data_IF_416761832839
#
_entry.id   IF_416761832839
#
_cell.length_a   1.000
_cell.length_b   1.000
_cell.length_c   1.000
_cell.angle_alpha   90.00
_cell.angle_beta   90.00
_cell.angle_gamma   90.00
#
_symmetry.space_group_name_H-M   'P 1'
#
loop_
_entity.id
_entity.type
_entity.pdbx_description
1 polymer ?
#
# COMPACT_ATOMS: atom_id res chain seq x y z
N UNK A 1 -23.91 2.04 6.77
CA UNK A 1 -24.10 3.50 6.02
C UNK A 1 -24.25 4.74 7.00
N UNK A 2 -23.09 4.98 8.10
CA UNK A 2 -22.90 5.92 8.46
C UNK A 2 -23.48 7.49 7.96
N UNK A 3 -23.52 8.32 8.61
CA UNK A 3 -23.75 9.46 8.39
C UNK A 3 -22.34 10.67 8.32
N UNK A 4 -22.72 11.36 7.62
CA UNK A 4 -21.22 12.34 6.68
C UNK A 4 -20.22 12.72 8.39
N UNK A 5 -21.17 13.28 9.46
CA UNK A 5 -20.65 13.99 10.46
C UNK A 5 -19.50 12.64 11.02
N UNK A 6 -20.03 11.43 11.43
CA UNK A 6 -19.40 10.30 11.91
C UNK A 6 -18.21 10.06 11.26
N UNK A 7 -18.35 9.99 9.91
CA UNK A 7 -17.13 10.10 9.01
C UNK A 7 -16.17 10.90 8.97
N UNK A 8 -16.06 12.43 9.13
CA UNK A 8 -15.27 13.46 9.29
C UNK A 8 -14.79 13.37 10.77
N UNK A 9 -15.34 12.98 11.87
CA UNK A 9 -14.71 12.24 13.05
C UNK A 9 -14.37 11.49 13.29
N UNK A 10 -14.20 10.19 12.45
CA UNK A 10 -13.36 9.06 12.42
C UNK A 10 -12.00 9.60 11.68
N UNK A 11 -12.31 10.11 10.60
CA UNK A 11 -11.51 10.46 9.60
C UNK A 11 -9.95 11.53 10.28
N UNK A 12 -10.81 12.55 11.57
CA UNK A 12 -9.79 13.69 12.29
C UNK A 12 -9.18 12.36 13.42
N UNK A 13 -9.93 11.71 13.69
CA UNK A 13 -9.27 11.05 15.28
C UNK A 13 -8.14 10.08 13.82
N UNK A 14 -8.02 9.52 13.49
CA UNK A 14 -7.21 8.61 12.23
C UNK A 14 -5.96 9.59 12.08
N UNK A 15 -6.19 10.83 11.84
CA UNK A 15 -4.94 11.85 11.56
C UNK A 15 -4.66 12.12 12.50
N UNK A 16 -5.19 12.49 13.93
CA UNK A 16 -4.34 12.72 15.00
C UNK A 16 -3.79 11.39 16.03
N UNK A 17 -4.52 10.15 15.52
CA UNK A 17 -3.69 8.86 15.46
C UNK A 17 -2.18 8.77 15.25
N UNK A 18 -1.93 9.58 14.13
CA UNK A 18 -0.87 9.12 12.70
C UNK A 18 0.25 10.51 13.47
N UNK A 19 -0.35 11.46 14.54
CA UNK A 19 0.74 12.31 14.87
C UNK A 19 0.85 12.35 15.97
N UNK A 20 0.07 11.74 17.17
CA UNK A 20 0.23 11.20 18.70
C UNK A 20 0.87 9.88 18.72
N UNK A 21 1.09 9.18 17.60
CA UNK A 21 0.97 7.28 17.22
C UNK A 21 0.71 6.96 18.61
N UNK A 22 -0.68 6.86 18.65
CA UNK A 22 -1.58 6.67 19.55
C UNK A 22 -2.61 6.02 18.93
N UNK A 23 -2.65 4.67 19.12
CA UNK A 23 -3.92 3.56 18.25
C UNK A 23 -4.94 4.30 18.32
N UNK A 24 -6.17 4.61 17.94
CA UNK A 24 -7.66 4.55 18.04
C UNK A 24 -8.17 2.61 18.29
N UNK A 25 -9.32 2.90 19.31
CA UNK A 25 -9.82 1.60 19.67
C UNK A 25 -10.50 0.99 17.59
N UNK A 26 -10.95 -0.21 18.11
CA UNK A 26 -11.42 -0.83 16.57
C UNK A 26 -12.47 -0.34 15.84
N UNK A 27 -12.71 0.57 14.51
CA UNK A 27 -14.18 1.28 14.33
C UNK A 27 -15.05 0.17 14.58
N UNK A 28 -14.98 -0.79 13.77
CA UNK A 28 -15.98 -2.19 13.99
C UNK A 28 -16.40 -2.78 15.23
N UNK A 29 -15.83 -2.32 16.37
CA UNK A 29 -16.15 -2.33 18.04
C UNK A 29 -16.90 -1.32 18.56
N UNK A 30 -16.79 0.17 17.64
CA UNK A 30 -17.24 0.95 17.77
C UNK A 30 -18.76 1.53 17.13
N UNK A 31 -19.13 1.14 15.72
CA UNK A 31 -19.74 1.67 14.98
C UNK A 31 -19.83 0.00 14.39
N UNK A 32 -20.72 -0.79 14.66
CA UNK A 32 -20.93 -2.20 14.16
C UNK A 32 -21.53 -2.56 12.44
N UNK A 33 -22.42 -1.57 12.28
CA UNK A 33 -22.81 -1.28 11.33
C UNK A 33 -22.22 -0.44 10.05
N UNK A 34 -20.70 -0.25 10.28
CA UNK A 34 -19.80 0.59 9.19
C UNK A 34 -19.59 -0.65 8.47
N UNK A 35 -19.82 -0.46 7.03
CA UNK A 35 -19.87 -1.47 5.89
C UNK A 35 -18.31 -0.64 5.04
N UNK A 36 -17.76 -1.40 4.26
CA UNK A 36 -16.89 -0.87 3.14
C UNK A 36 -17.00 0.23 2.37
N UNK A 37 -18.46 1.09 2.31
CA UNK A 37 -18.67 1.86 1.82
C UNK A 37 -18.30 2.87 2.64
N UNK A 38 -18.53 2.94 3.80
CA UNK A 38 -18.59 3.82 5.27
C UNK A 38 -16.54 4.02 5.42
N UNK A 39 -15.70 2.96 5.10
CA UNK A 39 -14.21 2.96 5.06
C UNK A 39 -13.78 3.63 3.85
N UNK A 40 -14.02 3.98 2.73
CA UNK A 40 -13.44 4.51 1.77
C UNK A 40 -13.65 6.06 2.04
N UNK A 41 -15.08 5.90 2.50
CA UNK A 41 -15.98 7.44 2.58
C UNK A 41 -15.03 8.15 3.96
N UNK A 42 -14.76 7.60 4.76
CA UNK A 42 -13.53 7.76 5.89
C UNK A 42 -12.05 8.28 5.03
N UNK A 43 -11.86 7.29 4.45
CA UNK A 43 -10.48 7.63 3.81
C UNK A 43 -10.25 8.75 3.13
N UNK A 44 -11.30 9.23 2.30
CA UNK A 44 -11.76 9.99 0.88
C UNK A 44 -10.96 11.23 1.74
N UNK A 45 -11.51 11.33 2.79
CA UNK A 45 -12.01 13.08 4.01
C UNK A 45 -10.84 13.10 4.53
N UNK A 46 -10.59 12.07 4.82
CA UNK A 46 -8.83 11.93 5.27
C UNK A 46 -7.55 12.13 4.25
N UNK A 47 -8.09 11.85 3.07
CA UNK A 47 -7.02 11.84 2.10
C UNK A 47 -7.31 13.07 1.03
N UNK A 48 -8.19 14.18 1.11
CA UNK A 48 -8.71 15.39 0.87
C UNK A 48 -8.05 16.47 1.83
N UNK A 49 -8.84 16.22 2.97
CA UNK A 49 -7.52 17.15 3.77
C UNK A 49 -6.39 16.80 4.06
N UNK A 50 -5.24 16.13 3.73
CA UNK A 50 -4.03 16.01 3.40
C UNK A 50 -3.79 16.95 2.38
N UNK A 51 -4.13 16.84 1.20
CA UNK A 51 -4.14 17.86 0.06
C UNK A 51 -4.17 18.98 0.64
N UNK A 52 -5.37 19.39 0.98
CA UNK A 52 -5.96 20.67 1.39
C UNK A 52 -4.64 21.42 2.38
N UNK A 53 -4.05 20.67 3.48
CA UNK A 53 -2.58 20.53 3.99
C UNK A 53 -1.48 20.95 2.94
N UNK A 54 -1.55 20.79 1.87
CA UNK A 54 -0.80 21.12 1.27
C UNK A 54 0.51 19.69 0.44
N UNK A 55 0.09 18.50 0.63
CA UNK A 55 0.91 17.14 0.18
C UNK A 55 -0.22 17.35 -1.02
N UNK A 56 0.92 16.46 -2.12
CA UNK A 56 0.51 16.05 -3.09
C UNK A 56 0.36 14.75 -3.54
N UNK A 57 -0.89 14.24 -4.07
CA UNK A 57 -0.88 12.87 -4.16
C UNK A 57 -0.11 12.60 -5.15
N UNK A 58 0.21 11.27 -5.50
CA UNK A 58 1.28 10.95 -6.26
C UNK A 58 1.07 9.29 -6.61
N UNK A 59 0.56 8.59 -5.94
CA UNK A 59 0.10 7.24 -6.30
C UNK A 59 -1.09 6.75 -5.39
N UNK A 60 -0.99 5.14 -5.43
CA UNK A 60 -1.50 4.38 -4.74
C UNK A 60 -0.84 3.42 -4.26
N UNK A 61 -1.30 2.43 -3.15
CA UNK A 61 -1.14 1.01 -2.75
C UNK A 61 -2.66 0.03 -2.99
N UNK A 62 -2.15 -1.32 -3.43
CA UNK A 62 -3.52 -2.35 -3.29
C UNK A 62 -2.99 -3.26 -2.50
N UNK A 63 -3.04 -3.66 -0.98
CA UNK A 63 -3.13 -4.67 0.33
C UNK A 63 -4.55 -5.91 -0.01
N UNK A 64 -3.91 -6.70 0.31
CA UNK A 64 -4.82 -7.91 0.09
C UNK A 64 -4.98 -8.78 -0.70
N UNK A 65 -3.81 -8.50 -1.43
CA UNK A 65 -3.48 -9.18 -2.85
C UNK A 65 -3.29 -10.82 -2.90
N UNK A 66 -2.95 -11.31 -1.44
CA UNK A 66 -2.70 -12.61 -1.36
C UNK A 66 -4.19 -13.32 -0.98
N UNK A 67 -4.13 -14.80 -2.21
CA UNK A 67 -5.21 -15.30 -1.76
C UNK A 67 -5.45 -16.18 -0.66
N UNK A 68 -4.04 -16.19 0.12
CA UNK A 68 -4.02 -17.28 1.56
C UNK A 68 -4.19 -15.72 2.86
N UNK A 69 -4.01 -14.41 2.05
CA UNK A 69 -4.72 -13.53 3.15
C UNK A 69 -5.61 -13.34 3.74
N UNK A 70 -6.20 -13.03 1.90
CA UNK A 70 -8.05 -13.20 1.85
C UNK A 70 -9.04 -14.21 2.58
N UNK A 71 -8.55 -15.10 2.21
CA UNK A 71 -8.94 -16.81 2.81
C UNK A 71 -8.86 -16.23 4.45
N UNK A 72 -7.89 -16.11 4.90
CA UNK A 72 -7.49 -15.69 6.42
C UNK A 72 -8.21 -14.88 6.81
N UNK A 73 -8.41 -13.87 6.37
CA UNK A 73 -9.56 -13.08 7.03
C UNK A 73 -10.94 -12.72 6.66
N UNK A 74 -11.30 -13.47 5.91
CA UNK A 74 -12.78 -13.84 4.96
C UNK A 74 -13.25 -13.29 4.11
N UNK A 75 -12.07 -11.77 3.53
CA UNK A 75 -12.43 -11.17 2.79
C UNK A 75 -11.72 -11.67 1.54
N UNK A 76 -13.11 -11.17 0.87
CA UNK A 76 -13.38 -11.81 -1.05
C UNK A 76 -12.45 -10.63 -1.94
N UNK A 77 -12.31 -9.32 -1.74
CA UNK A 77 -11.29 -8.44 -2.44
C UNK A 77 -10.15 -7.72 -1.83
N UNK A 78 -9.53 -7.02 -3.03
CA UNK A 78 -8.32 -6.22 -1.96
C UNK A 78 -8.81 -5.31 -1.60
N UNK A 79 -7.84 -3.92 -0.88
CA UNK A 79 -8.22 -2.83 -0.61
C UNK A 79 -7.10 -1.74 -1.12
N UNK A 80 -7.50 -0.71 -1.23
CA UNK A 80 -6.61 0.77 -1.72
C UNK A 80 -6.18 1.63 -0.80
N UNK A 81 -5.02 2.27 -1.20
CA UNK A 81 -5.23 3.30 0.06
C UNK A 81 -4.09 4.63 -1.08
N UNK A 82 -4.16 6.08 -0.82
CA UNK A 82 -3.51 6.73 -1.03
C UNK A 82 -2.01 7.24 -0.97
N UNK A 83 -1.23 7.48 -1.53
CA UNK A 83 0.06 7.48 -1.34
C UNK A 83 0.63 8.88 -1.76
N UNK A 84 1.02 9.61 -0.91
CA UNK A 84 1.52 11.20 -0.65
C UNK A 84 3.14 11.05 -0.91
N UNK A 85 3.56 12.74 -1.76
CA UNK A 85 4.93 12.41 -1.90
C UNK A 85 6.01 12.85 -0.82
N UNK A 86 5.45 13.42 0.36
CA UNK A 86 6.15 13.30 1.55
C UNK A 86 6.17 12.02 1.97
N UNK A 87 5.45 10.50 1.14
CA UNK A 87 6.03 9.21 1.61
C UNK A 87 6.62 8.21 0.87
N UNK A 88 7.59 8.97 -0.26
CA UNK A 88 8.59 7.89 -1.45
C UNK A 88 9.57 8.68 -1.09
N UNK A 89 10.23 7.35 -0.60
CA UNK A 89 12.10 7.61 -0.28
C UNK A 89 12.76 7.02 -1.33
N UNK A 90 14.21 6.93 -1.11
CA UNK A 90 14.71 6.20 -2.11
C UNK A 90 15.97 5.05 -1.30
N UNK A 91 16.46 4.52 -2.28
CA UNK A 91 17.14 2.86 -1.54
C UNK A 91 17.75 3.71 -1.01
N UNK A 92 18.65 3.62 0.42
CA UNK A 92 19.40 4.17 1.23
C UNK A 92 18.72 4.65 2.63
N UNK A 93 17.31 5.30 2.66
CA UNK A 93 16.75 6.20 3.67
C UNK A 93 16.66 5.38 4.87
N UNK A 94 17.11 6.46 5.50
CA UNK A 94 16.74 6.26 7.47
C UNK A 94 15.15 6.32 7.69
N UNK A 95 14.52 6.03 7.91
CA UNK A 95 13.48 6.31 9.03
C UNK A 95 14.09 6.29 10.04
N UNK A 96 13.02 7.68 10.47
CA UNK A 96 12.33 8.10 12.47
C UNK A 96 12.19 6.73 12.65
N UNK A 97 12.39 5.67 13.11
CA UNK A 97 11.20 4.94 13.88
C UNK A 97 10.22 5.05 14.87
N UNK A 98 10.92 6.56 15.71
CA UNK A 98 9.79 7.48 16.81
C UNK A 98 8.86 7.76 16.03
N UNK A 99 8.17 7.54 14.83
CA UNK A 99 7.22 8.65 13.80
C UNK A 99 6.43 7.61 13.63
N UNK A 100 6.56 6.03 13.70
CA UNK A 100 5.67 5.20 12.91
C UNK A 100 4.94 4.29 14.59
N UNK A 101 3.79 4.03 14.55
CA UNK A 101 3.38 3.11 15.64
C UNK A 101 3.54 1.72 15.48
N UNK A 102 3.54 0.87 14.35
CA UNK A 102 3.39 -0.76 14.62
C UNK A 102 4.35 -0.79 13.25
N UNK A 103 5.41 -0.18 12.77
CA UNK A 103 6.06 -0.56 11.38
C UNK A 103 6.30 -2.06 10.82
N UNK A 104 6.23 -2.27 10.08
CA UNK A 104 6.04 -3.66 9.22
C UNK A 104 6.74 -3.34 7.56
N UNK A 105 7.74 -4.15 6.85
CA UNK A 105 8.06 -4.20 5.23
C UNK A 105 7.05 -5.33 4.97
N UNK A 106 6.73 -4.88 3.79
CA UNK A 106 6.74 -5.56 2.55
C UNK A 106 6.88 -5.38 1.45
N UNK A 107 7.68 -6.48 0.28
CA UNK A 107 7.85 -6.92 -0.73
C UNK A 107 6.95 -6.45 -2.08
N UNK A 108 7.27 -5.24 -2.55
CA UNK A 108 6.18 -5.26 -3.62
C UNK A 108 7.15 -4.98 -5.23
N UNK A 109 6.13 -4.65 -6.16
CA UNK A 109 6.78 -4.50 -7.27
C UNK A 109 6.11 -2.92 -7.63
N UNK A 110 6.45 -1.76 -7.86
CA UNK A 110 5.94 -0.60 -8.40
C UNK A 110 5.64 -0.08 -9.37
N UNK A 111 4.50 0.23 -10.10
CA UNK A 111 4.28 0.30 -11.41
C UNK A 111 4.22 2.18 -11.76
N UNK A 112 4.98 2.58 -12.32
CA UNK A 112 5.05 4.10 -12.98
C UNK A 112 4.40 3.80 -13.95
N UNK A 113 2.81 5.37 -14.05
CA UNK A 113 2.12 4.68 -15.21
C UNK A 113 3.01 6.49 -16.19
N UNK A 114 2.85 6.18 -17.35
CA UNK A 114 2.98 7.11 -18.40
C UNK A 114 1.38 7.57 -19.35
N UNK A 115 0.66 6.81 -19.17
CA UNK A 115 -0.67 7.17 -19.38
C UNK A 115 -1.64 7.29 -18.43
N UNK A 116 -2.69 7.75 -18.02
CA UNK A 116 -3.85 7.64 -17.21
C UNK A 116 -4.81 6.42 -17.93
N UNK A 117 -5.35 5.74 -16.50
CA UNK A 117 -6.08 4.50 -16.66
C UNK A 117 -7.33 4.90 -16.31
N UNK A 118 -8.64 4.89 -16.75
CA UNK A 118 -9.94 5.45 -16.27
C UNK A 118 -10.45 4.08 -17.13
N UNK A 119 -10.95 3.75 -15.31
CA UNK A 119 -11.83 2.74 -15.53
C UNK A 119 -13.62 3.30 -15.73
N UNK A 120 -14.48 2.13 -16.11
CA UNK A 120 -14.53 0.61 -15.73
C UNK A 120 -14.50 0.22 -17.24
N UNK A 121 -13.97 -1.33 -17.20
CA UNK A 121 -13.74 -2.23 -18.41
C UNK A 121 -12.47 -2.41 -18.95
N UNK A 122 -11.85 -1.64 -17.99
CA UNK A 122 -9.82 -1.89 -18.37
C UNK A 122 -10.10 -3.28 -18.25
N UNK A 123 -8.60 -3.95 -19.12
CA UNK A 123 -8.03 -5.20 -19.18
C UNK A 123 -6.06 -4.93 -18.95
N UNK A 124 -6.11 -6.40 -18.16
CA UNK A 124 -4.36 -6.55 -17.84
C UNK A 124 -4.09 -5.39 -19.00
N UNK A 125 -4.09 -5.65 -20.40
CA UNK A 125 -3.28 -5.40 -21.89
C UNK A 125 -3.05 -3.85 -21.38
N UNK A 126 -4.34 -3.10 -21.41
CA UNK A 126 -4.38 -1.79 -20.99
C UNK A 126 -3.19 -1.14 -19.94
N UNK A 127 -3.26 -2.10 -18.52
CA UNK A 127 -2.36 -1.60 -17.56
C UNK A 127 -0.58 -1.43 -18.46
N UNK A 128 -0.62 -2.72 -18.94
CA UNK A 128 1.05 -2.42 -19.10
C UNK A 128 1.48 -1.76 -20.33
N UNK A 129 0.08 -1.40 -21.54
CA UNK A 129 0.40 -0.15 -22.32
C UNK A 129 0.78 1.09 -21.82
N UNK A 130 -0.36 1.50 -20.52
CA UNK A 130 0.11 2.75 -19.55
C UNK A 130 1.39 2.68 -18.92
N UNK A 131 1.51 1.96 -18.14
CA UNK A 131 3.34 1.43 -17.44
C UNK A 131 4.13 2.14 -18.67
N UNK A 132 4.78 3.08 -17.62
CA UNK A 132 6.58 3.58 -18.30
C UNK A 132 7.58 2.10 -18.11
N UNK A 133 7.56 2.04 -16.85
CA UNK A 133 8.43 1.10 -16.06
C UNK A 133 7.55 0.87 -15.11
N UNK A 134 8.37 -0.79 -14.29
CA UNK A 134 8.12 -1.38 -13.07
C UNK A 134 9.51 -1.30 -12.77
N UNK A 135 9.29 -1.08 -11.09
CA UNK A 135 10.54 -0.89 -10.26
C UNK A 135 10.45 -1.75 -8.82
N UNK A 136 11.52 -2.17 -8.43
CA UNK A 136 11.33 -3.07 -7.20
C UNK A 136 10.89 -1.86 -6.00
N UNK A 137 9.99 -2.08 -5.14
CA UNK A 137 9.32 -0.83 -3.92
C UNK A 137 9.08 -2.36 -2.49
N UNK A 138 10.06 -1.15 -1.37
CA UNK A 138 9.56 -1.88 -0.06
C UNK A 138 8.09 -0.78 -0.06
N UNK A 139 6.99 -1.57 0.73
CA UNK A 139 5.99 -0.57 1.40
C UNK A 139 6.63 -0.93 3.19
N UNK A 140 6.37 0.61 3.62
CA UNK A 140 6.69 0.68 5.43
C UNK A 140 4.62 0.66 5.31
N UNK A 141 4.23 -0.46 6.36
CA UNK A 141 2.98 -0.20 6.50
C UNK A 141 3.03 0.12 8.00
N UNK A 142 2.09 0.97 8.41
CA UNK A 142 1.64 1.24 9.96
C UNK A 142 0.20 1.37 10.30
N UNK A 143 0.05 1.61 11.72
CA UNK A 143 -1.51 1.47 11.99
C UNK A 143 -2.03 2.39 13.17
N UNK A 144 -2.76 3.00 12.60
CA UNK A 144 -3.17 3.99 13.28
C UNK A 144 -4.47 3.79 14.54
N UNK A 145 -4.76 2.42 14.33
CA UNK A 145 -5.83 1.79 14.97
C UNK A 145 -5.19 0.50 15.37
N UNK A 146 -6.11 -0.24 16.55
CA UNK A 146 -6.05 -0.95 17.20
C UNK A 146 -5.50 -2.54 16.23
N UNK A 147 -4.74 -3.44 16.38
CA UNK A 147 -4.56 -4.61 15.71
C UNK A 147 -5.07 -5.80 15.83
N UNK A 148 -5.46 -5.98 17.26
CA UNK A 148 -5.55 -7.33 17.69
C UNK A 148 -7.47 -7.56 17.26
N UNK A 149 -7.81 -7.58 16.79
CA UNK A 149 -9.11 -8.21 16.04
C UNK A 149 -9.57 -7.30 15.04
N UNK A 150 -8.57 -6.58 14.20
CA UNK A 150 -8.83 -5.61 13.24
C UNK A 150 -9.32 -6.32 11.83
N UNK A 151 -10.45 -5.89 11.32
CA UNK A 151 -11.34 -6.16 9.93
C UNK A 151 -10.40 -5.06 8.61
N UNK A 152 -11.24 -5.56 7.61
CA UNK A 152 -11.14 -4.20 6.59
C UNK A 152 -11.75 -2.87 6.72
N UNK A 153 -12.91 -2.98 7.17
CA UNK A 153 -13.56 -1.79 7.31
C UNK A 153 -12.10 -0.89 8.15
N UNK A 154 -12.24 -0.79 9.24
CA UNK A 154 -10.86 -0.79 9.92
C UNK A 154 -9.27 -0.59 9.02
N UNK A 155 -9.31 -1.44 8.46
CA UNK A 155 -7.86 -1.55 7.66
C UNK A 155 -8.20 0.05 6.65
N UNK A 156 -9.08 -0.64 5.72
CA UNK A 156 -9.25 0.54 4.36
C UNK A 156 -9.85 1.98 5.29
N UNK A 157 -10.10 2.26 6.12
CA UNK A 157 -10.45 3.77 7.19
C UNK A 157 -9.43 4.36 7.12
N UNK A 158 -8.31 2.94 7.56
CA UNK A 158 -6.59 3.68 7.89
C UNK A 158 -5.74 3.73 6.92
N UNK A 159 -6.87 4.63 5.89
CA UNK A 159 -5.56 4.68 4.22
C UNK A 159 -4.58 2.90 3.80
N UNK A 160 -5.86 1.69 4.19
CA UNK A 160 -5.12 0.93 3.93
C UNK A 160 -3.65 0.26 4.41
N UNK A 161 -3.36 0.91 6.12
CA UNK A 161 -2.17 0.74 6.15
C UNK A 161 -1.33 1.02 6.02
N UNK A 162 -0.76 1.73 4.99
CA UNK A 162 -0.04 2.90 4.20
C UNK A 162 0.77 3.91 5.41
N UNK A 163 2.13 3.41 5.64
CA UNK A 163 3.07 4.77 5.79
C UNK A 163 3.50 5.08 5.11
N UNK A 164 4.62 4.25 4.32
CA UNK A 164 5.33 4.92 3.53
C UNK A 164 6.48 4.21 2.27
N UNK A 165 6.98 4.29 1.34
CA UNK A 165 7.71 3.24 0.86
C UNK A 165 8.77 3.69 0.54
N UNK A 166 9.49 2.80 0.61
CA UNK A 166 10.95 2.76 -0.56
C UNK A 166 11.02 2.19 -1.79
N UNK A 167 11.80 3.37 -3.15
CA UNK A 167 11.76 2.47 -4.71
C UNK A 167 13.41 2.05 -4.60
N UNK A 168 14.26 1.41 -5.13
CA UNK A 168 15.29 1.09 -5.58
C UNK A 168 15.13 0.13 -6.57
N UNK A 169 16.58 -0.49 -7.19
CA UNK A 169 16.99 -0.86 -7.55
C UNK A 169 17.22 -0.94 -9.17
N UNK A 170 16.39 -1.88 -10.31
CA UNK A 170 16.83 -1.70 -11.34
C UNK A 170 15.26 -1.09 -11.80
N UNK A 171 14.97 -0.20 -12.16
CA UNK A 171 13.35 0.17 -12.99
C UNK A 171 13.70 -0.97 -14.75
N UNK A 172 12.33 -1.44 -15.19
CA UNK A 172 12.55 -2.28 -16.33
C UNK A 172 11.20 -1.96 -17.06
N UNK A 173 11.07 -1.85 -17.97
CA UNK A 173 9.94 -1.78 -18.85
C UNK A 173 9.12 -3.47 -18.52
N UNK A 174 7.86 -3.42 -18.99
CA UNK A 174 7.01 -4.74 -18.77
C UNK A 174 6.99 -5.96 -19.64
N UNK A 175 7.70 -5.91 -20.60
CA UNK A 175 8.65 -6.68 -21.22
C UNK A 175 9.78 -7.13 -21.57
N UNK A 176 10.70 -6.51 -20.86
CA UNK A 176 11.86 -6.66 -20.69
C UNK A 176 12.16 -7.92 -19.45
N UNK A 177 11.28 -8.11 -18.60
CA UNK A 177 10.97 -9.49 -17.41
C UNK A 177 10.13 -10.00 -18.03
N UNK A 178 9.31 -11.83 -17.65
CA UNK A 178 8.37 -11.69 -17.14
C UNK A 178 8.37 -11.54 -15.63
N UNK A 179 7.30 -10.33 -15.37
CA UNK A 179 6.96 -9.77 -13.97
C UNK A 179 6.64 -10.87 -13.21
N UNK A 180 5.51 -12.23 -13.59
CA UNK A 180 5.48 -13.03 -12.71
C UNK A 180 6.36 -13.83 -11.75
N UNK A 181 7.89 -13.80 -12.40
CA UNK A 181 8.67 -14.79 -11.80
C UNK A 181 9.95 -13.50 -11.30
N UNK A 182 9.64 -12.21 -11.27
CA UNK A 182 10.26 -11.66 -9.95
C UNK A 182 10.25 -12.18 -8.84
N UNK A 183 11.39 -12.74 -8.04
CA UNK A 183 11.82 -13.16 -6.79
C UNK A 183 12.43 -12.29 -5.97
N UNK A 184 12.49 -12.11 -4.45
CA UNK A 184 12.85 -11.60 -3.62
C UNK A 184 13.20 -12.47 -2.67
N UNK A 185 14.76 -11.58 -1.90
CA UNK A 185 14.36 -11.86 -0.38
C UNK A 185 14.73 -10.81 0.43
N UNK A 186 14.07 -10.77 1.16
CA UNK A 186 13.59 -9.74 2.36
C UNK A 186 14.55 -10.47 3.70
N UNK A 187 15.98 -9.42 3.79
CA UNK A 187 16.36 -9.54 5.81
C UNK A 187 16.70 -8.55 6.17
N UNK A 188 16.32 -8.92 7.59
CA UNK A 188 16.39 -7.73 8.13
C UNK A 188 17.61 -8.43 9.45
N UNK A 189 18.39 -7.25 9.39
CA UNK A 189 20.15 -7.35 10.22
C UNK A 189 20.63 -8.70 9.84
N UNK A 190 21.08 -8.33 8.47
CA UNK A 190 21.35 -9.82 7.35
C UNK A 190 21.19 -10.96 7.55
N UNK A 191 20.04 -11.34 8.27
CA UNK A 191 19.44 -12.79 8.18
C UNK A 191 17.84 -12.41 7.71
N UNK A 192 17.85 -14.19 6.72
CA UNK A 192 16.46 -13.75 5.53
C UNK A 192 15.33 -14.02 6.49
N UNK A 193 14.47 -13.33 6.28
CA UNK A 193 13.21 -13.17 7.59
C UNK A 193 11.92 -13.81 6.35
N UNK A 194 11.79 -13.21 4.93
CA UNK A 194 10.65 -13.64 3.74
C UNK A 194 11.18 -13.80 2.44
N UNK A 195 11.05 -14.65 1.91
CA UNK A 195 11.10 -14.71 0.64
C UNK A 195 9.99 -14.91 -0.08
N UNK A 196 9.92 -14.44 -1.64
CA UNK A 196 8.52 -14.61 -2.33
C UNK A 196 8.93 -14.52 -3.87
N UNK A 197 8.20 -14.58 -4.71
CA UNK A 197 7.82 -14.50 -6.19
C UNK A 197 6.56 -13.74 -6.48
N UNK A 198 6.39 -12.53 -7.39
CA UNK A 198 5.66 -11.62 -8.16
C UNK A 198 4.58 -12.55 -8.05
N UNK A 199 4.38 -13.76 -8.50
CA UNK A 199 3.21 -14.51 -9.22
C UNK A 199 2.21 -14.64 -8.10
N UNK A 200 3.23 -14.62 -6.45
CA UNK A 200 1.98 -14.22 -5.44
C UNK A 200 1.14 -13.05 -5.37
N UNK A 201 1.09 -12.44 -6.11
CA UNK A 201 0.20 -11.08 -6.62
C UNK A 201 -0.63 -11.29 -7.39
N UNK A 202 -2.10 -12.08 -6.80
CA UNK A 202 -3.15 -11.95 -7.83
C UNK A 202 -2.54 -12.64 -9.18
N UNK A 203 -1.61 -13.66 -8.92
CA UNK A 203 -1.21 -14.57 -10.32
C UNK A 203 -0.41 -13.83 -10.98
N UNK A 204 -0.33 -12.45 -10.99
CA UNK A 204 0.11 -11.21 -11.85
C UNK A 204 0.28 -10.04 -11.45
N UNK A 205 1.44 -9.62 -11.12
CA UNK A 205 1.41 -8.50 -10.29
C UNK A 205 0.51 -6.86 -10.58
N UNK A 206 0.63 -7.26 -12.33
CA UNK A 206 0.00 -5.83 -12.95
C UNK A 206 -1.64 -6.75 -12.62
N UNK A 207 -1.97 -7.20 -11.93
CA UNK A 207 -3.42 -7.63 -11.32
C UNK A 207 -4.12 -6.78 -10.51
N UNK A 208 -3.40 -6.19 -9.46
CA UNK A 208 -3.37 -5.11 -9.01
C UNK A 208 -4.04 -3.90 -9.35
N UNK A 209 -3.14 -3.17 -10.19
CA UNK A 209 -3.53 -1.90 -11.09
C UNK A 209 -4.46 -2.34 -11.53
N UNK A 210 -4.83 -3.38 -12.25
CA UNK A 210 -6.38 -3.18 -13.36
C UNK A 210 -7.30 -3.40 -12.06
N UNK A 211 -7.40 -4.54 -10.96
CA UNK A 211 -8.08 -4.34 -10.50
C UNK A 211 -8.58 -2.81 -9.46
N UNK A 212 -7.45 -2.25 -9.00
CA UNK A 212 -7.91 -0.67 -9.11
C UNK A 212 -8.43 0.44 -9.82
N UNK A 213 -7.68 0.60 -10.94
CA UNK A 213 -8.31 1.24 -12.13
C UNK A 213 -9.30 1.28 -12.67
N UNK A 214 -10.25 -0.35 -12.48
CA UNK A 214 -11.50 -0.56 -12.51
C UNK A 214 -12.58 -0.17 -10.91
N UNK A 215 -11.99 0.24 -10.14
CA UNK A 215 -12.73 -0.06 -8.67
C UNK A 215 -12.39 1.14 -8.54
N UNK A 216 -11.58 1.94 -8.41
CA UNK A 216 -11.65 3.58 -7.90
C UNK A 216 -12.46 4.25 -8.72
N UNK A 217 -12.84 3.54 -10.04
CA UNK A 217 -13.72 4.61 -11.16
C UNK A 217 -15.19 4.43 -10.46
N UNK A 218 -15.86 3.34 -10.12
CA UNK A 218 -17.37 3.43 -9.33
C UNK A 218 -17.30 4.91 -8.16
N UNK A 219 -15.80 5.76 -7.96
CA UNK A 219 -15.59 6.51 -7.12
C UNK A 219 -15.61 7.47 -7.99
N UNK A 220 -15.77 7.95 -9.11
CA UNK A 220 -15.16 8.90 -10.33
C UNK A 220 -13.98 9.25 -10.03
N UNK A 221 -12.67 8.24 -9.45
CA UNK A 221 -11.81 9.17 -9.62
C UNK A 221 -10.73 7.93 -10.88
N UNK A 222 -9.84 8.36 -10.98
CA UNK A 222 -8.91 7.58 -12.13
C UNK A 222 -7.07 7.59 -11.72
N UNK A 223 -6.32 6.38 -12.47
CA UNK A 223 -4.87 6.61 -11.99
C UNK A 223 -4.14 7.98 -13.22
N UNK A 224 -3.68 8.61 -12.67
CA UNK A 224 -3.00 10.01 -13.52
C UNK A 224 -1.72 9.18 -14.18
N UNK A 225 -1.77 9.64 -15.15
CA UNK A 225 -0.11 9.69 -15.60
C UNK A 225 0.59 10.31 -14.53
N UNK A 226 2.27 9.43 -14.31
CA UNK A 226 3.18 9.50 -13.39
C UNK A 226 2.86 9.34 -12.05
N UNK A 227 1.70 8.65 -11.60
CA UNK A 227 1.12 8.08 -10.47
C UNK A 227 2.08 6.71 -10.34
N UNK A 228 2.55 6.28 -9.19
CA UNK A 228 3.07 5.10 -8.75
C UNK A 228 2.18 4.10 -8.10
N UNK A 229 1.89 3.05 -8.68
CA UNK A 229 0.74 1.52 -8.11
C UNK A 229 1.71 1.07 -7.50
N UNK A 230 2.10 0.53 -6.53
CA UNK A 230 1.98 -0.39 -5.33
C UNK A 230 1.06 -1.34 -5.58
N UNK A 231 1.70 -2.70 -6.44
CA UNK A 231 0.94 -3.65 -6.62
C UNK A 231 0.47 -4.79 -5.94
N UNK A 232 0.46 -4.79 -4.60
CA UNK A 232 0.70 -5.63 -3.52
C UNK A 232 1.77 -6.63 -3.47
N UNK A 233 1.87 -6.77 -1.69
CA UNK A 233 3.02 -7.89 -1.89
C UNK A 233 3.17 -9.14 -1.56
N UNK A 234 4.40 -9.46 -2.08
CA UNK A 234 4.69 -10.99 -2.23
C UNK A 234 5.23 -12.07 -1.46
N UNK A 235 5.50 -10.97 0.03
CA UNK A 235 6.06 -11.57 1.41
C UNK A 235 5.10 -10.91 2.06
N UNK A 236 4.88 -11.82 3.67
CA UNK A 236 4.35 -11.28 4.50
C UNK A 236 5.01 -9.77 5.67
N UNK A 237 4.42 -9.32 6.04
CA UNK A 237 4.83 -8.10 6.60
C UNK A 237 5.50 -8.66 7.29
N UNK A 238 7.08 -8.26 7.86
CA UNK A 238 8.14 -8.38 8.66
C UNK A 238 8.26 -7.05 9.38
N UNK A 239 8.25 -7.34 10.60
CA UNK A 239 8.55 -6.40 11.47
C UNK A 239 9.27 -5.53 11.83
N UNK A 240 9.88 -4.61 11.90
CA UNK A 240 10.93 -3.65 12.26
C UNK A 240 11.19 -2.69 13.32
N UNK A 241 12.12 -2.86 13.96
CA UNK A 241 12.31 -2.30 15.15
C UNK A 241 13.41 -1.04 15.34
N UNK A 242 13.68 0.02 16.13
CA UNK A 242 14.88 0.88 16.29
C UNK A 242 15.75 0.30 16.59
N UNK A 243 16.42 0.72 15.30
CA UNK A 243 18.08 0.41 15.25
C UNK A 243 18.44 -1.07 13.66
N UNK A 244 17.06 -1.38 13.50
CA UNK A 244 17.05 -2.25 11.92
C UNK A 244 17.40 -1.73 10.84
N UNK A 245 18.12 -2.90 10.07
CA UNK A 245 18.34 -2.64 8.89
C UNK A 245 17.66 -3.88 8.25
N UNK A 246 17.33 -3.03 7.15
CA UNK A 246 16.39 -3.94 5.94
C UNK A 246 17.13 -3.83 4.91
N UNK A 247 17.64 -5.22 4.21
CA UNK A 247 17.69 -5.51 2.97
C UNK A 247 16.79 -6.01 2.18
N UNK A 248 16.77 -6.06 1.10
CA UNK A 248 15.71 -6.81 -0.54
C UNK A 248 16.53 -6.81 -1.26
N UNK A 249 16.49 -8.26 -1.35
CA UNK A 249 17.55 -8.38 -2.99
C UNK A 249 16.32 -8.80 -3.61
N UNK A 250 16.19 -8.33 -5.32
CA UNK A 250 15.27 -8.94 -5.97
C UNK A 250 15.92 -9.15 -7.00
N UNK A 251 17.26 -9.97 -7.24
CA UNK A 251 18.12 -10.43 -7.77
C UNK A 251 18.73 -9.67 -8.87
N UNK A 252 18.68 -10.32 -10.45
CA UNK A 252 18.56 -8.90 -11.77
C UNK A 252 17.94 -7.42 -11.73
N UNK A 253 16.90 -7.60 -11.02
CA UNK A 253 15.90 -6.27 -10.35
C UNK A 253 16.91 -5.69 -9.39
N UNK A 254 18.08 -5.73 -9.33
CA UNK A 254 18.68 -5.17 -7.97
C UNK A 254 18.12 -5.21 -6.52
N UNK A 255 18.43 -4.16 -5.75
CA UNK A 255 18.29 -4.53 -3.93
C UNK A 255 18.02 -2.80 -3.18
N UNK A 256 17.21 -2.96 -2.74
CA UNK A 256 16.14 -1.76 -1.66
C UNK A 256 16.97 -1.93 -0.29
N UNK A 257 17.53 -0.71 0.33
CA UNK A 257 18.27 -0.86 1.63
C UNK A 257 17.11 0.34 2.07
N UNK A 258 17.37 0.07 3.48
CA UNK A 258 16.50 1.30 4.31
C UNK A 258 17.22 1.11 5.91
N UNK A 259 17.12 1.75 6.74
CA UNK A 259 17.39 1.92 7.93
C UNK A 259 16.06 2.53 8.82
N UNK A 260 15.87 1.49 10.32
CA UNK A 260 14.99 2.59 10.91
C UNK A 260 15.52 2.55 11.92
N UNK A 261 15.93 4.20 12.65
CA UNK A 261 16.67 4.51 13.43
C UNK A 261 15.94 5.53 14.94
#
# INVERSE_FOLDING_TARGET
MLNHETHVKIADELHQAGIDRTPVPLLTARYPEMEIEDSYAVQRIWAERQVQAGRRKVGHKIGLTSKAMQDATGIDEPDYGVIFDDQVFESGHVYEWKRYTHPRIEMELAFVLKDELRGPGLNLIDVLRATEYVVPALEVLDSRIEMAGRTITDTISDNAALGSMVLGGRPVTVDEVDLRWVAGVLSRNQEIIETGVAAGVLNHPANGVHWLANRIAEHGDTLEAGEIVLAGSFTRPMWVYEGDTVYADYGPLGTITCRFA
#
